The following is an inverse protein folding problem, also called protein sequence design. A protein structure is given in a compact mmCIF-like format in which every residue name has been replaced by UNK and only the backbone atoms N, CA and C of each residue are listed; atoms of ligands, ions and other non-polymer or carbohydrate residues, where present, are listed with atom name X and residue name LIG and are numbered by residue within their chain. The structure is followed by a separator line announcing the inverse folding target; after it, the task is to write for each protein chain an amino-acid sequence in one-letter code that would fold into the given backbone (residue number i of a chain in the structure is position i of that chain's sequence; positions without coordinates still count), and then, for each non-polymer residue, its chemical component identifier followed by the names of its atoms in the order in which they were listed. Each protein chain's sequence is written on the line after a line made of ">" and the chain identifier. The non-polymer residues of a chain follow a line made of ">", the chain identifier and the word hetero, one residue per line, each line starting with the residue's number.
data_IF_298794326796
#
_entry.id   IF_298794326796
#
_cell.length_a   1.000
_cell.length_b   1.000
_cell.length_c   1.000
_cell.angle_alpha   90.00
_cell.angle_beta   90.00
_cell.angle_gamma   90.00
#
_symmetry.space_group_name_H-M   'P 1'
#
loop_
_entity.id
_entity.type
_entity.pdbx_description
1 polymer ?
#
# COMPACT_ATOMS: atom_id res chain seq x y z
N UNK A 1 -16.70 5.99 -8.69
CA UNK A 1 -15.06 4.76 -8.12
C UNK A 1 -15.23 3.99 -9.70
N UNK A 2 -15.35 4.08 -11.08
CA UNK A 2 -15.04 3.48 -12.43
C UNK A 2 -13.90 4.28 -13.02
N UNK A 3 -13.08 5.49 -12.06
CA UNK A 3 -11.97 6.21 -13.01
C UNK A 3 -10.85 5.44 -12.01
N UNK A 4 -10.57 5.24 -10.72
CA UNK A 4 -9.47 4.87 -10.23
C UNK A 4 -8.67 3.09 -10.88
N UNK A 5 -9.42 2.60 -11.28
CA UNK A 5 -8.75 1.32 -11.19
C UNK A 5 -8.52 1.45 -13.07
N UNK A 6 -8.72 2.30 -13.56
CA UNK A 6 -8.20 2.59 -15.33
C UNK A 6 -6.61 3.02 -15.18
N UNK A 7 -6.86 4.78 -14.26
CA UNK A 7 -5.54 4.94 -13.94
C UNK A 7 -4.35 3.92 -13.27
N UNK A 8 -4.30 2.72 -12.69
CA UNK A 8 -4.20 1.57 -12.28
C UNK A 8 -3.56 0.60 -12.99
N UNK A 9 -3.99 0.62 -14.93
CA UNK A 9 -3.54 -0.43 -15.12
C UNK A 9 -2.56 -0.06 -16.46
N UNK A 10 -2.17 1.20 -16.17
CA UNK A 10 -1.21 2.42 -17.88
C UNK A 10 0.18 2.56 -16.79
N UNK A 11 0.19 2.54 -15.26
CA UNK A 11 1.39 3.08 -14.54
C UNK A 11 1.80 1.75 -13.81
N UNK A 12 3.14 1.22 -14.94
CA UNK A 12 4.02 0.60 -14.53
C UNK A 12 4.12 0.97 -13.10
N UNK A 13 3.83 -0.48 -12.24
CA UNK A 13 4.10 -0.66 -10.77
C UNK A 13 5.37 -0.95 -10.15
N UNK A 14 6.01 0.60 -10.44
CA UNK A 14 7.41 0.75 -10.25
C UNK A 14 7.43 1.82 -9.30
N UNK A 15 6.76 2.42 -8.39
CA UNK A 15 6.93 3.35 -7.37
C UNK A 15 6.00 2.59 -6.57
N UNK A 16 6.54 2.28 -5.24
CA UNK A 16 6.05 1.94 -4.09
C UNK A 16 5.69 2.68 -3.20
N UNK A 17 5.35 3.87 -3.23
CA UNK A 17 4.24 4.81 -2.66
C UNK A 17 3.13 4.90 -3.15
N UNK A 18 3.02 4.37 -4.45
CA UNK A 18 2.02 4.21 -5.56
C UNK A 18 1.20 2.77 -4.82
N UNK A 19 1.96 2.13 -4.82
CA UNK A 19 1.58 0.68 -4.56
C UNK A 19 0.99 0.61 -2.81
N UNK A 20 1.80 1.32 -2.26
CA UNK A 20 1.56 1.69 -0.51
C UNK A 20 0.35 2.61 -0.37
N UNK A 21 0.12 3.03 -1.42
CA UNK A 21 -1.14 4.15 -0.79
C UNK A 21 -2.54 3.55 -1.51
N UNK A 22 -2.29 2.01 -2.55
CA UNK A 22 -3.48 1.79 -2.99
C UNK A 22 -4.04 0.13 -2.08
N UNK A 23 -2.63 0.07 -1.28
CA UNK A 23 -2.91 -0.61 -0.25
C UNK A 23 -3.53 0.00 0.84
N UNK A 24 -3.31 1.38 1.52
CA UNK A 24 -4.46 2.24 2.79
C UNK A 24 -5.19 2.43 1.82
N UNK A 25 -5.95 2.70 0.55
CA UNK A 25 -7.22 2.77 0.21
C UNK A 25 -7.97 1.37 -0.15
N UNK A 26 -7.51 0.14 -0.25
CA UNK A 26 -8.20 -1.18 0.03
C UNK A 26 -8.57 -0.77 2.07
N UNK A 27 -7.47 -0.68 2.60
CA UNK A 27 -7.78 -0.90 4.03
C UNK A 27 -8.66 -0.02 4.31
N UNK A 28 -8.98 1.20 3.81
CA UNK A 28 -10.41 2.29 3.98
C UNK A 28 -11.36 1.90 3.77
N UNK A 29 -11.50 0.75 3.05
CA UNK A 29 -12.87 -0.28 2.56
C UNK A 29 -12.56 -1.40 3.08
N UNK A 30 -11.95 -1.72 4.15
CA UNK A 30 -12.29 -2.76 5.08
C UNK A 30 -11.61 -4.33 4.48
N UNK A 31 -10.99 -3.79 3.31
CA UNK A 31 -10.52 -4.81 2.38
C UNK A 31 -8.75 -5.30 3.01
N UNK A 32 -8.70 -5.36 4.09
CA UNK A 32 -7.46 -5.85 4.42
C UNK A 32 -6.50 -6.87 4.20
N UNK A 33 -7.25 -7.77 3.75
CA UNK A 33 -6.57 -8.75 2.85
C UNK A 33 -5.62 -8.08 1.35
N UNK A 34 -6.22 -7.53 0.71
CA UNK A 34 -5.60 -6.62 -0.07
C UNK A 34 -5.09 -5.48 -0.51
N UNK A 35 -4.88 -5.21 1.00
CA UNK A 35 -4.11 -3.58 1.80
C UNK A 35 -3.03 -4.50 2.06
N UNK A 36 -2.81 -5.68 3.08
CA UNK A 36 -1.16 -6.44 3.53
C UNK A 36 -1.04 -7.18 1.98
N UNK A 37 -1.84 -7.47 0.47
CA UNK A 37 -0.61 -7.93 -0.54
C UNK A 37 0.14 -6.75 -0.81
N UNK A 38 -0.83 -5.70 -1.02
CA UNK A 38 0.05 -4.50 -1.96
C UNK A 38 1.27 -4.21 -0.81
N UNK A 39 0.96 -3.50 0.72
CA UNK A 39 2.09 -3.48 1.14
C UNK A 39 3.36 -4.07 1.25
N UNK A 40 3.35 -5.55 0.66
CA UNK A 40 3.93 -6.70 0.61
C UNK A 40 4.84 -6.59 -0.63
N UNK A 41 4.06 -6.19 -1.63
CA UNK A 41 4.32 -5.88 -2.89
C UNK A 41 5.44 -4.74 -2.94
N UNK A 42 4.77 -3.40 -2.40
CA UNK A 42 5.62 -2.22 -2.53
C UNK A 42 6.91 -2.57 -1.45
N UNK A 43 7.27 -3.34 -0.50
CA UNK A 43 8.51 -3.76 0.02
C UNK A 43 9.43 -4.59 -0.85
N UNK A 44 8.53 -5.03 -2.25
CA UNK A 44 9.21 -6.04 -3.27
C UNK A 44 9.61 -4.97 -4.08
N UNK A 45 9.30 -3.73 -4.22
CA UNK A 45 9.84 -2.76 -5.52
C UNK A 45 11.56 -2.67 -4.85
N UNK A 46 11.93 -2.95 -6.61
CA UNK A 46 13.56 -3.11 -6.56
C UNK A 46 14.06 -1.43 -6.08
N UNK A 47 14.76 -1.02 -5.46
CA UNK A 47 15.43 0.10 -5.42
C UNK A 47 14.46 1.08 -4.34
N UNK A 48 13.55 0.63 -3.45
CA UNK A 48 12.80 1.38 -2.30
C UNK A 48 13.90 1.43 -1.44
N UNK A 49 13.81 3.10 -0.92
CA UNK A 49 14.41 3.54 0.23
C UNK A 49 14.17 2.70 1.29
N UNK A 50 15.92 2.93 2.14
CA UNK A 50 15.51 2.40 3.55
C UNK A 50 14.18 3.16 4.51
N UNK A 51 13.89 4.30 4.35
CA UNK A 51 13.03 5.07 4.79
C UNK A 51 11.65 4.73 4.67
N UNK A 52 10.98 4.53 2.83
CA UNK A 52 9.91 3.88 2.50
C UNK A 52 9.92 2.35 3.17
N UNK A 53 10.66 1.77 2.98
CA UNK A 53 10.72 0.40 3.34
C UNK A 53 10.34 -0.03 4.79
N UNK A 54 10.81 1.04 5.58
CA UNK A 54 10.36 1.04 7.22
C UNK A 54 8.72 1.32 7.47
N UNK A 55 8.48 2.80 6.55
CA UNK A 55 6.69 2.79 6.88
C UNK A 55 6.22 1.78 6.17
N UNK A 56 6.17 1.45 5.09
CA UNK A 56 5.75 0.00 4.49
C UNK A 56 5.30 -1.07 5.28
N UNK A 57 6.69 -1.55 6.44
CA UNK A 57 6.69 -2.54 7.25
C UNK A 57 5.74 -2.14 8.15
N UNK A 58 6.39 -0.82 8.62
CA UNK A 58 4.89 -0.69 9.42
C UNK A 58 3.14 -0.65 9.15
N UNK A 59 3.12 -0.21 8.13
CA UNK A 59 1.90 -0.36 7.52
C UNK A 59 1.04 -1.46 7.19
N UNK A 60 2.32 -2.20 6.81
CA UNK A 60 1.87 -4.10 6.73
C UNK A 60 2.00 -4.73 7.91
N UNK A 61 2.35 -4.11 8.76
CA UNK A 61 1.44 -4.77 10.81
C UNK A 61 0.10 -4.24 11.07
N UNK A 62 -0.04 -2.97 10.27
CA UNK A 62 -1.59 -2.32 11.06
C UNK A 62 -2.58 -3.03 9.97
N UNK A 63 -2.38 -3.26 8.64
CA UNK A 63 -3.06 -4.21 7.72
C UNK A 63 -3.38 -5.69 8.40
N UNK A 64 -2.35 -6.13 8.76
CA UNK A 64 -2.12 -7.89 9.03
C UNK A 64 -3.02 -8.00 10.55
N UNK A 65 -2.90 -6.97 11.44
CA UNK A 65 -3.76 -6.75 12.53
C UNK A 65 -5.29 -6.34 12.41
N UNK A 66 -5.75 -6.00 10.81
CA UNK A 66 -7.10 -5.37 10.45
C UNK A 66 -7.10 -4.31 10.89
N UNK A 67 -6.06 -3.13 11.07
CA UNK A 67 -6.13 -1.59 11.84
C UNK A 67 -5.55 -1.01 9.96
N UNK A 68 -6.11 -0.01 10.23
CA UNK A 68 -6.22 1.00 8.83
C UNK A 68 -4.71 1.50 9.53
N UNK A 69 -3.69 1.99 8.68
CA UNK A 69 -2.45 3.24 9.27
C UNK A 69 -3.53 4.52 10.11
N UNK A 70 -2.56 4.54 11.77
CA UNK A 70 -3.05 5.64 11.99
C UNK A 70 -2.38 6.70 11.65
N UNK A 71 -3.24 7.53 11.23
CA UNK A 71 -3.42 9.19 11.00
C UNK A 71 -1.99 9.93 11.68
N UNK A 72 -1.02 9.99 12.13
CA UNK A 72 0.13 10.32 13.00
C UNK A 72 -0.11 12.28 12.35
N UNK A 73 -0.88 12.61 12.81
CA UNK A 73 -0.40 14.48 12.78
C UNK A 73 0.93 14.92 13.85
#
# INVERSE_FOLDING_TARGET
>A
VKDAKAACSIMVWKDEDMIDTLAAAYAETGDFDSAARYAAQALAVKGISSEDAKVFREHLAWFQQRKRIPFSQ
#
